data_IF_683452574109
#
_entry.id   IF_683452574109
#
_cell.length_a   1.000
_cell.length_b   1.000
_cell.length_c   1.000
_cell.angle_alpha   90.00
_cell.angle_beta   90.00
_cell.angle_gamma   90.00
#
_symmetry.space_group_name_H-M   'P 1'
#
loop_
_entity.id
_entity.type
_entity.pdbx_description
1 polymer ?
#
# COMPACT_ATOMS: atom_id res chain seq x y z
N UNK A 1 -6.37 19.23 -14.28
CA UNK A 1 -6.43 19.33 -12.90
C UNK A 1 -5.21 20.45 -12.65
N UNK A 2 -5.46 21.44 -12.14
CA UNK A 2 -4.83 22.05 -11.77
C UNK A 2 -4.16 21.81 -9.82
N UNK A 3 -2.66 22.54 -9.70
CA UNK A 3 -2.41 22.25 -8.18
C UNK A 3 -3.27 23.00 -7.20
N UNK A 4 -3.92 24.14 -7.50
CA UNK A 4 -4.38 24.94 -6.88
C UNK A 4 -6.35 24.56 -6.95
N UNK A 5 -6.54 23.61 -7.46
CA UNK A 5 -7.86 23.00 -8.01
C UNK A 5 -7.62 21.79 -7.46
N UNK A 6 -7.09 20.90 -6.84
CA UNK A 6 -6.66 19.82 -6.15
C UNK A 6 -6.58 20.31 -4.83
N UNK A 7 -5.56 21.11 -4.42
CA UNK A 7 -5.60 21.51 -2.71
C UNK A 7 -7.31 21.82 -2.61
N UNK A 8 -7.61 22.91 -3.19
CA UNK A 8 -9.06 23.41 -3.00
C UNK A 8 -10.06 22.24 -2.74
N UNK A 9 -10.05 20.75 -3.93
CA UNK A 9 -10.90 19.86 -3.60
C UNK A 9 -10.77 19.17 -2.11
N UNK A 10 -9.64 18.97 -1.80
CA UNK A 10 -8.60 17.80 -0.67
C UNK A 10 -9.01 18.67 0.60
N UNK A 11 -9.16 20.59 0.58
CA UNK A 11 -9.41 20.51 2.02
C UNK A 11 -11.14 21.45 2.07
N UNK A 12 -12.24 20.71 0.84
CA UNK A 12 -13.07 20.85 1.02
C UNK A 12 -14.31 22.36 1.90
N UNK A 13 -13.19 23.22 1.91
CA UNK A 13 -13.68 24.34 2.76
C UNK A 13 -13.11 25.87 1.41
N UNK A 14 -13.85 26.69 1.24
CA UNK A 14 -13.89 27.19 0.76
C UNK A 14 -12.19 28.65 1.20
N UNK A 15 -11.58 28.21 0.93
CA UNK A 15 -10.45 29.25 1.24
C UNK A 15 -9.77 30.44 0.57
N UNK A 16 -9.11 31.20 0.86
CA UNK A 16 -8.37 32.18 -0.05
C UNK A 16 -7.85 31.80 -0.74
N UNK A 17 -7.59 32.08 -2.67
CA UNK A 17 -6.63 31.67 -3.09
C UNK A 17 -5.11 31.95 -2.85
N UNK A 18 -5.04 33.20 -2.24
CA UNK A 18 -3.75 34.08 -1.69
C UNK A 18 -3.22 32.83 -0.92
N UNK A 19 -4.02 32.03 0.22
CA UNK A 19 -3.43 31.27 1.28
C UNK A 19 -2.99 29.85 1.08
N UNK A 20 -3.79 29.65 -0.64
CA UNK A 20 -3.33 28.09 -1.17
C UNK A 20 -2.10 28.41 -2.17
N UNK A 21 -2.07 29.70 -2.53
CA UNK A 21 -0.88 29.62 -3.49
C UNK A 21 0.30 30.19 -1.90
N UNK A 22 0.09 30.86 -1.59
CA UNK A 22 1.51 30.75 -0.64
C UNK A 22 1.81 29.37 0.18
N UNK A 23 0.70 28.70 0.55
CA UNK A 23 0.58 27.37 0.49
C UNK A 23 1.37 25.91 -0.22
N UNK A 24 1.09 26.49 -1.88
CA UNK A 24 2.07 25.68 -2.58
C UNK A 24 3.42 26.15 -2.92
N UNK A 25 3.64 27.77 -2.72
CA UNK A 25 5.09 28.19 -2.55
C UNK A 25 5.52 27.42 -1.94
N UNK A 26 5.44 27.81 -0.32
CA UNK A 26 6.10 27.04 1.09
C UNK A 26 6.55 25.67 0.37
N UNK A 27 5.70 25.11 -0.30
CA UNK A 27 6.48 23.77 -0.82
C UNK A 27 7.22 23.21 -2.33
N UNK A 28 7.43 24.65 -2.82
CA UNK A 28 7.92 24.85 -4.15
C UNK A 28 6.96 23.72 -5.18
N UNK A 29 5.64 23.64 -5.18
CA UNK A 29 4.85 23.41 -5.82
C UNK A 29 4.32 24.70 -6.83
N UNK A 30 3.90 24.84 -8.51
CA UNK A 30 3.76 26.15 -9.25
C UNK A 30 2.33 25.64 -8.86
N UNK A 31 1.53 26.78 -9.11
CA UNK A 31 -0.20 26.66 -8.70
C UNK A 31 -0.85 26.78 -9.67
N UNK A 32 -0.28 26.68 -10.94
CA UNK A 32 -0.41 26.29 -12.75
C UNK A 32 -0.24 24.99 -13.01
N UNK A 33 0.78 24.42 -12.18
CA UNK A 33 1.37 23.00 -13.15
C UNK A 33 -0.42 22.36 -13.01
N UNK A 34 -0.16 21.60 -13.90
CA UNK A 34 -0.82 20.29 -14.12
C UNK A 34 -0.49 19.74 -12.89
N UNK A 35 -1.75 19.50 -11.75
CA UNK A 35 -1.39 18.23 -10.62
C UNK A 35 -1.65 17.04 -11.48
N UNK A 36 -0.25 16.13 -11.24
CA UNK A 36 -0.38 15.00 -11.01
C UNK A 36 -0.57 14.51 -10.24
N UNK A 37 -1.49 13.62 -10.25
CA UNK A 37 -1.40 12.94 -8.95
C UNK A 37 -0.02 11.61 -8.85
N UNK A 38 0.46 11.75 -7.49
CA UNK A 38 1.77 10.84 -7.86
C UNK A 38 1.89 9.51 -7.59
N UNK A 39 1.73 8.47 -8.77
CA UNK A 39 1.29 7.52 -9.13
C UNK A 39 2.12 6.79 -8.52
N UNK A 40 3.12 7.07 -7.89
CA UNK A 40 4.43 6.18 -7.34
C UNK A 40 3.49 5.63 -5.94
N UNK A 41 2.93 6.22 -5.32
CA UNK A 41 2.53 5.33 -3.87
C UNK A 41 2.01 4.19 -4.15
N UNK A 42 1.18 3.31 -5.30
CA UNK A 42 0.92 2.62 -4.79
C UNK A 42 1.51 1.32 -5.85
N UNK A 43 3.05 1.49 -6.73
CA UNK A 43 3.97 0.77 -6.96
C UNK A 43 4.39 0.49 -6.12
N UNK A 44 4.91 1.21 -5.14
CA UNK A 44 5.48 0.79 -4.05
C UNK A 44 5.14 0.32 -2.68
N UNK A 45 3.63 0.48 -2.46
CA UNK A 45 3.02 -0.63 -1.38
C UNK A 45 2.47 -1.86 -1.94
N UNK A 46 2.61 -1.89 -3.20
CA UNK A 46 2.57 -3.05 -3.90
C UNK A 46 4.21 -3.97 -4.00
N UNK A 47 5.14 -3.41 -4.05
CA UNK A 47 6.22 -3.85 -3.83
C UNK A 47 7.09 -4.25 -2.31
N UNK A 48 6.04 -3.60 -1.44
CA UNK A 48 5.85 -4.02 -0.21
C UNK A 48 5.25 -5.05 0.37
N UNK A 49 4.27 -4.98 -0.16
CA UNK A 49 3.35 -6.44 0.00
C UNK A 49 4.33 -7.71 -0.68
N UNK A 50 5.12 -7.43 -2.27
CA UNK A 50 5.58 -8.67 -2.56
C UNK A 50 6.78 -8.91 -1.36
N UNK A 51 7.27 -8.32 -0.95
CA UNK A 51 8.42 -8.13 -0.04
C UNK A 51 8.10 -8.89 1.26
N UNK A 52 7.21 -8.68 1.87
CA UNK A 52 6.30 -9.20 2.87
C UNK A 52 5.85 -10.75 2.72
N UNK A 53 5.91 -10.99 1.64
CA UNK A 53 5.51 -12.58 1.06
C UNK A 53 6.75 -13.09 1.32
N UNK A 54 8.09 -12.27 0.42
CA UNK A 54 8.84 -13.06 0.57
C UNK A 54 9.91 -13.47 1.78
N UNK A 55 9.67 -12.34 2.99
CA UNK A 55 9.48 -12.96 4.09
C UNK A 55 9.13 -14.33 4.63
N UNK A 56 8.05 -13.88 4.61
CA UNK A 56 6.95 -14.77 5.05
C UNK A 56 7.12 -16.60 4.50
N UNK A 57 7.60 -16.44 3.48
CA UNK A 57 8.04 -17.48 2.42
C UNK A 57 9.87 -18.02 3.45
N UNK A 58 10.22 -17.65 3.83
CA UNK A 58 11.11 -17.97 4.08
C UNK A 58 11.58 -19.11 5.00
N UNK A 59 11.98 -20.38 4.94
CA UNK A 59 12.25 -21.27 5.39
C UNK A 59 13.41 -21.30 6.92
N UNK A 60 14.36 -19.82 7.20
CA UNK A 60 14.46 -19.88 7.76
C UNK A 60 13.77 -18.38 8.79
N UNK A 61 13.71 -18.05 10.02
CA UNK A 61 13.75 -17.48 10.74
C UNK A 61 14.13 -16.29 9.54
N UNK A 62 14.22 -15.02 9.52
CA UNK A 62 15.45 -13.81 8.96
C UNK A 62 15.47 -12.87 10.69
N UNK A 63 17.19 -13.39 10.45
CA UNK A 63 17.36 -12.86 11.49
C UNK A 63 18.57 -11.48 11.17
N UNK A 64 18.46 -10.40 11.28
CA UNK A 64 18.89 -9.45 10.94
C UNK A 64 19.41 -8.30 12.12
N UNK A 65 20.64 -8.17 12.44
CA UNK A 65 20.61 -7.83 13.36
C UNK A 65 20.14 -8.45 15.15
N UNK A 66 19.58 -7.07 15.64
CA UNK A 66 18.62 -7.86 16.63
C UNK A 66 16.84 -8.06 16.39
N UNK A 67 16.89 -8.44 15.18
CA UNK A 67 15.34 -8.51 14.65
C UNK A 67 15.24 -9.86 14.42
N UNK A 68 14.39 -10.60 15.45
CA UNK A 68 14.19 -12.24 14.64
C UNK A 68 12.25 -11.98 14.69
N UNK A 69 12.43 -12.80 13.34
CA UNK A 69 10.56 -13.02 13.33
C UNK A 69 10.53 -14.30 13.43
N UNK A 70 9.50 -14.15 14.76
CA UNK A 70 8.95 -15.17 14.78
C UNK A 70 7.78 -15.47 14.17
N UNK A 71 7.00 -16.72 13.97
CA UNK A 71 5.63 -17.75 13.59
C UNK A 71 4.88 -16.47 13.66
N UNK A 72 4.20 -16.30 14.72
CA UNK A 72 3.27 -15.52 15.22
C UNK A 72 3.52 -14.60 14.82
N UNK A 73 4.81 -13.45 14.18
CA UNK A 73 4.65 -12.41 13.60
C UNK A 73 4.35 -12.14 12.13
N UNK A 74 4.58 -13.80 11.71
CA UNK A 74 4.32 -14.08 10.58
C UNK A 74 2.54 -14.20 9.64
N UNK A 75 1.87 -14.35 10.58
CA UNK A 75 0.68 -14.42 10.18
C UNK A 75 -0.13 -12.84 10.46
N UNK A 76 0.66 -12.12 11.06
CA UNK A 76 0.07 -10.76 11.04
C UNK A 76 0.38 -10.14 10.06
N UNK A 77 2.22 -10.03 9.47
CA UNK A 77 2.59 -9.74 8.45
C UNK A 77 1.82 -10.16 6.96
N UNK A 78 0.95 -11.44 6.71
CA UNK A 78 0.55 -11.62 5.86
C UNK A 78 -1.30 -11.15 6.02
N UNK A 79 -1.34 -10.82 7.29
CA UNK A 79 -2.97 -9.69 7.33
C UNK A 79 -2.29 -8.37 6.40
N UNK A 80 -1.04 -7.56 6.74
CA UNK A 80 -0.64 -6.83 5.93
C UNK A 80 -0.88 -6.95 4.81
N UNK A 81 -0.22 -7.36 4.09
CA UNK A 81 -0.03 -7.58 2.95
C UNK A 81 -1.09 -7.87 2.27
N UNK A 82 -2.66 -8.48 2.76
CA UNK A 82 -3.82 -9.19 2.31
C UNK A 82 -4.07 -7.32 2.79
N UNK A 83 -4.23 -6.48 3.26
CA UNK A 83 -4.90 -4.81 3.53
C UNK A 83 -4.31 -4.27 2.52
N UNK A 84 -3.21 -4.21 2.25
CA UNK A 84 -2.14 -3.18 0.98
C UNK A 84 -2.97 -4.38 -0.44
N UNK A 85 -2.98 -5.50 -0.51
CA UNK A 85 -3.39 -5.95 -1.64
C UNK A 85 -5.05 -5.56 -1.81
N UNK A 86 -5.54 -5.30 -0.89
CA UNK A 86 -7.46 -5.39 -1.24
C UNK A 86 -7.32 -3.65 -1.42
N UNK A 87 -6.56 -3.04 -0.42
CA UNK A 87 -6.65 -1.17 -0.80
C UNK A 87 -6.32 -0.82 -2.49
N UNK A 88 -6.14 -1.59 -3.52
CA UNK A 88 -5.68 -1.23 -4.97
C UNK A 88 -6.85 -2.31 -5.41
N UNK A 89 -7.48 -3.20 -5.17
CA UNK A 89 -8.14 -3.59 -6.21
C UNK A 89 -7.70 -5.03 -6.55
N UNK A 90 -6.09 -5.51 -6.20
CA UNK A 90 -5.28 -6.97 -6.23
C UNK A 90 -6.11 -7.88 -5.75
N UNK A 91 -5.91 -9.00 -6.94
CA UNK A 91 -6.43 -10.24 -6.63
C UNK A 91 -5.44 -11.34 -5.36
N UNK A 92 -5.85 -11.57 -4.81
CA UNK A 92 -4.85 -12.46 -3.77
C UNK A 92 -4.71 -13.47 -4.17
N UNK A 93 -3.55 -14.09 -5.20
CA UNK A 93 -3.37 -15.49 -5.43
C UNK A 93 -3.66 -16.75 -4.26
N UNK A 94 -3.36 -16.07 -2.81
CA UNK A 94 -2.60 -17.01 -2.16
C UNK A 94 -4.26 -16.99 -0.77
N UNK A 95 -4.99 -16.18 -1.11
CA UNK A 95 -6.09 -16.41 -0.31
C UNK A 95 -7.35 -17.46 -0.88
N UNK A 96 -6.67 -18.72 -0.87
CA UNK A 96 -7.50 -20.26 -1.08
C UNK A 96 -8.30 -20.22 -2.59
N UNK A 97 -6.95 -21.04 -3.48
CA UNK A 97 -8.22 -22.02 -3.80
C UNK A 97 -8.47 -22.83 -2.47
N UNK A 98 -9.18 -22.92 -1.87
CA UNK A 98 -9.58 -24.58 -1.50
C UNK A 98 -10.04 -25.61 -2.20
N UNK A 99 -8.63 -25.82 -2.56
CA UNK A 99 -8.95 -27.57 -2.85
C UNK A 99 -9.65 -28.18 -1.86
N UNK A 100 -10.49 -28.00 -1.58
CA UNK A 100 -11.55 -29.29 -1.22
C UNK A 100 -11.23 -30.71 -2.01
N UNK A 101 -10.01 -31.23 -1.31
CA UNK A 101 -9.58 -32.53 -1.31
C UNK A 101 -10.61 -33.64 -1.28
N UNK A 102 -12.27 -33.16 -1.87
CA UNK A 102 -13.15 -34.55 -1.82
C UNK A 102 -12.20 -36.11 -2.18
N UNK A 103 -10.89 -36.32 -1.88
CA UNK A 103 -10.45 -37.76 -2.12
C UNK A 103 -11.18 -38.64 -0.95
N UNK A 104 -11.87 -39.20 -1.15
CA UNK A 104 -12.25 -40.18 -0.17
C UNK A 104 -11.06 -41.13 -0.26
N UNK A 105 -10.44 -41.50 1.08
CA UNK A 105 -9.63 -42.80 1.02
C UNK A 105 -10.52 -43.87 0.47
N UNK A 106 -9.51 -44.84 0.08
CA UNK A 106 -9.75 -46.24 -0.02
C UNK A 106 -8.97 -47.31 0.70
N UNK A 107 -9.06 -46.98 1.82
CA UNK A 107 -8.98 -47.88 3.04
C UNK A 107 -9.61 -48.20 4.24
#
# INVERSE_FOLDING_TARGET
MTNLKALQAELNRPMPEITLELALLKNNLDADATYVVPDNIKPVEVALAGLILTIAMSPKSVKELDYQVTEHDMDDLLKLRLIIIKRYGLVDELAEKENTVTGRSPW
#
